data_IF_872334999800
#
_entry.id   IF_872334999800
#
_cell.length_a   1.000
_cell.length_b   1.000
_cell.length_c   1.000
_cell.angle_alpha   90.00
_cell.angle_beta   90.00
_cell.angle_gamma   90.00
#
_symmetry.space_group_name_H-M   'P 1'
#
loop_
_entity.id
_entity.type
_entity.pdbx_description
1 polymer ?
#
# COMPACT_ATOMS: atom_id res chain seq x y z
N UNK A 1 -11.91 16.96 -5.03
CA UNK A 1 -12.58 15.48 -5.41
C UNK A 1 -11.76 15.14 -6.73
N UNK A 2 -11.05 14.00 -6.55
CA UNK A 2 -10.80 13.40 -7.55
C UNK A 2 -11.73 12.34 -8.45
N UNK A 3 -12.15 12.61 -9.31
CA UNK A 3 -13.25 10.91 -9.77
C UNK A 3 -12.49 9.77 -10.40
N UNK A 4 -12.98 8.73 -9.60
CA UNK A 4 -12.16 7.95 -9.78
C UNK A 4 -12.90 7.30 -10.88
N UNK A 5 -11.96 7.28 -12.13
CA UNK A 5 -12.64 6.81 -13.50
C UNK A 5 -12.34 5.43 -13.52
N UNK A 6 -13.29 4.60 -13.19
CA UNK A 6 -13.35 2.88 -13.49
C UNK A 6 -13.47 2.20 -14.30
N UNK A 7 -11.89 2.47 -14.68
CA UNK A 7 -11.50 1.33 -16.55
C UNK A 7 -12.32 0.26 -16.47
N UNK A 8 -13.25 -0.10 -17.06
CA UNK A 8 -14.24 -1.09 -17.35
C UNK A 8 -12.88 -2.13 -18.09
N UNK A 9 -12.52 -3.06 -16.55
CA UNK A 9 -12.26 -4.22 -17.46
C UNK A 9 -13.13 -5.09 -18.06
N UNK A 10 -12.73 -5.52 -19.52
CA UNK A 10 -13.09 -6.61 -19.94
C UNK A 10 -12.72 -8.23 -20.02
N UNK A 11 -13.68 -8.35 -18.91
CA UNK A 11 -13.74 -9.70 -18.44
C UNK A 11 -14.31 -10.71 -19.52
N UNK A 12 -14.08 -10.40 -20.44
CA UNK A 12 -14.80 -11.43 -21.62
C UNK A 12 -13.94 -12.34 -21.93
N UNK A 13 -12.78 -12.44 -21.48
CA UNK A 13 -11.71 -13.88 -21.83
C UNK A 13 -11.53 -14.86 -20.94
N UNK A 14 -12.48 -14.71 -19.73
CA UNK A 14 -12.91 -16.12 -18.83
C UNK A 14 -14.53 -16.49 -18.56
N UNK A 15 -14.66 -15.58 -19.46
CA UNK A 15 -16.27 -16.86 -19.87
C UNK A 15 -16.83 -17.86 -20.80
N UNK A 16 -16.53 -19.31 -19.74
CA UNK A 16 -16.92 -20.35 -20.64
C UNK A 16 -18.19 -20.39 -21.20
N UNK A 17 -18.32 -21.18 -22.39
CA UNK A 17 -20.28 -21.25 -22.91
C UNK A 17 -20.41 -21.98 -22.10
N UNK A 18 -21.76 -21.59 -22.39
CA UNK A 18 -23.15 -22.75 -21.60
C UNK A 18 -23.21 -23.59 -22.93
N UNK A 19 -23.71 -24.71 -22.37
CA UNK A 19 -23.71 -26.52 -23.54
C UNK A 19 -25.34 -25.49 -23.97
N UNK A 20 -26.18 -25.62 -25.10
CA UNK A 20 -26.60 -25.98 -26.20
C UNK A 20 -27.52 -25.18 -27.17
N UNK A 21 -27.06 -25.50 -28.48
CA UNK A 21 -28.16 -25.44 -29.23
C UNK A 21 -27.98 -24.64 -30.38
N UNK A 22 -27.44 -25.44 -31.27
CA UNK A 22 -27.86 -24.98 -33.19
C UNK A 22 -27.23 -23.59 -33.76
N UNK A 23 -26.46 -23.95 -34.51
CA UNK A 23 -26.34 -22.85 -35.59
C UNK A 23 -25.14 -22.72 -36.11
N UNK A 24 -24.83 -23.99 -37.44
CA UNK A 24 -24.02 -23.14 -38.65
C UNK A 24 -22.72 -22.55 -38.78
N UNK A 25 -21.65 -23.10 -39.24
CA UNK A 25 -20.75 -22.73 -39.98
C UNK A 25 -19.45 -23.26 -40.05
N UNK A 26 -19.35 -24.31 -40.42
CA UNK A 26 -17.89 -24.81 -40.95
C UNK A 26 -17.84 -25.63 -41.67
N UNK A 27 -16.95 -24.81 -43.02
CA UNK A 27 -16.57 -25.37 -44.01
C UNK A 27 -15.21 -26.04 -43.94
N UNK A 28 -15.42 -27.29 -43.83
CA UNK A 28 -14.11 -28.53 -44.20
C UNK A 28 -14.03 -29.17 -45.13
N UNK A 29 -13.51 -28.29 -46.52
CA UNK A 29 -13.73 -29.30 -47.60
C UNK A 29 -13.27 -30.94 -47.77
N UNK A 30 -13.64 -31.70 -48.66
CA UNK A 30 -13.33 -32.87 -49.38
C UNK A 30 -12.74 -33.80 -48.52
N UNK A 31 -13.96 -34.79 -48.21
CA UNK A 31 -14.33 -35.76 -49.80
C UNK A 31 -15.11 -36.49 -49.26
N UNK A 32 -16.19 -36.62 -50.06
CA UNK A 32 -16.84 -37.61 -50.67
C UNK A 32 -17.59 -38.93 -50.27
N UNK A 33 -18.71 -38.49 -50.61
CA UNK A 33 -20.13 -39.97 -50.70
C UNK A 33 -20.60 -40.69 -49.64
N UNK A 34 -21.70 -40.35 -49.50
CA UNK A 34 -22.01 -41.78 -48.38
C UNK A 34 -23.15 -42.22 -49.44
N UNK A 35 -23.38 -43.86 -49.64
CA UNK A 35 -23.70 -44.69 -49.92
C UNK A 35 -25.21 -44.34 -51.20
N UNK A 36 -25.55 -45.27 -51.83
CA UNK A 36 -26.37 -45.97 -52.52
C UNK A 36 -26.94 -46.15 -53.73
N UNK A 37 -26.46 -47.79 -53.95
CA UNK A 37 -27.38 -48.25 -55.08
C UNK A 37 -27.07 -49.55 -55.43
N UNK A 38 -27.89 -50.84 -54.67
CA UNK A 38 -26.78 -52.08 -54.75
C UNK A 38 -27.10 -52.53 -56.32
N UNK A 39 -25.69 -54.25 -56.41
CA UNK A 39 -25.67 -54.99 -56.63
C UNK A 39 -25.10 -55.97 -56.38
N UNK A 40 -25.71 -57.31 -55.87
CA UNK A 40 -24.89 -59.02 -55.82
C UNK A 40 -23.39 -59.02 -56.39
N UNK A 41 -22.77 -59.50 -56.00
CA UNK A 41 -22.16 -60.86 -55.35
C UNK A 41 -21.54 -61.41 -53.95
N UNK A 42 -21.91 -61.74 -53.46
CA UNK A 42 -21.47 -63.56 -53.31
C UNK A 42 -19.90 -63.03 -53.23
N UNK A 43 -19.32 -62.92 -52.15
CA UNK A 43 -18.63 -64.66 -51.88
C UNK A 43 -18.22 -64.25 -50.19
N UNK A 44 -18.72 -65.25 -49.27
CA UNK A 44 -17.94 -65.97 -48.51
C UNK A 44 -16.64 -66.03 -47.96
N UNK A 45 -15.66 -65.51 -47.31
CA UNK A 45 -14.55 -66.30 -46.78
C UNK A 45 -13.54 -65.76 -46.20
N UNK A 46 -13.44 -66.29 -44.42
CA UNK A 46 -12.41 -66.31 -43.74
C UNK A 46 -12.79 -65.90 -42.21
N UNK A 47 -12.76 -66.96 -41.43
CA UNK A 47 -13.01 -67.21 -40.21
C UNK A 47 -11.95 -65.69 -39.34
N UNK A 48 -12.87 -65.23 -38.07
CA UNK A 48 -12.19 -64.41 -37.56
C UNK A 48 -13.81 -64.24 -36.31
N UNK A 49 -14.46 -65.49 -36.00
CA UNK A 49 -15.22 -66.09 -34.98
C UNK A 49 -14.87 -65.85 -33.32
N UNK A 50 -14.52 -64.88 -32.88
CA UNK A 50 -14.23 -65.09 -31.41
C UNK A 50 -15.51 -65.35 -30.33
N UNK A 51 -15.20 -66.07 -29.88
CA UNK A 51 -16.79 -66.87 -29.33
C UNK A 51 -17.26 -65.74 -28.44
N UNK A 52 -18.30 -65.19 -27.98
CA UNK A 52 -19.21 -64.20 -27.40
C UNK A 52 -18.48 -64.30 -25.77
N UNK A 53 -18.19 -65.35 -25.39
CA UNK A 53 -17.75 -65.33 -23.97
C UNK A 53 -16.49 -64.50 -24.06
N UNK A 54 -15.47 -64.50 -25.57
CA UNK A 54 -14.31 -64.07 -25.21
C UNK A 54 -14.26 -62.09 -25.55
N UNK A 55 -15.04 -62.02 -26.10
CA UNK A 55 -15.74 -60.94 -26.52
C UNK A 55 -15.92 -60.32 -25.01
N UNK A 56 -17.28 -60.76 -24.17
CA UNK A 56 -17.57 -60.10 -22.84
C UNK A 56 -16.13 -60.26 -22.38
N UNK A 57 -14.87 -60.94 -22.23
CA UNK A 57 -13.97 -61.22 -20.93
C UNK A 57 -13.05 -60.29 -21.75
N UNK A 58 -12.48 -59.69 -22.89
CA UNK A 58 -12.44 -58.53 -23.80
C UNK A 58 -13.04 -57.38 -23.26
N UNK A 59 -14.10 -57.00 -22.87
CA UNK A 59 -14.79 -56.28 -22.83
C UNK A 59 -14.92 -55.71 -20.60
N UNK A 60 -14.69 -57.11 -20.13
CA UNK A 60 -14.28 -57.01 -18.84
C UNK A 60 -13.04 -56.46 -18.59
N UNK A 61 -11.92 -56.81 -19.57
CA UNK A 61 -10.39 -56.56 -19.24
C UNK A 61 -10.62 -55.14 -19.39
N UNK A 62 -11.28 -54.56 -20.72
CA UNK A 62 -11.07 -53.00 -20.83
C UNK A 62 -11.87 -52.23 -19.58
N UNK A 63 -13.04 -52.47 -19.69
CA UNK A 63 -13.53 -51.71 -18.52
C UNK A 63 -12.44 -52.38 -17.11
N UNK A 64 -12.07 -53.09 -16.44
CA UNK A 64 -11.10 -53.47 -15.49
C UNK A 64 -9.95 -52.29 -15.72
N UNK A 65 -9.49 -51.84 -16.82
CA UNK A 65 -8.29 -50.82 -17.55
C UNK A 65 -8.68 -49.66 -16.98
N UNK A 66 -10.14 -49.27 -17.47
CA UNK A 66 -10.97 -48.05 -17.40
C UNK A 66 -11.18 -47.62 -16.24
N UNK A 67 -11.76 -48.59 -15.70
CA UNK A 67 -11.70 -48.56 -13.90
C UNK A 67 -10.38 -47.77 -13.46
N UNK A 68 -9.46 -48.79 -13.03
CA UNK A 68 -7.71 -48.06 -12.86
C UNK A 68 -7.15 -46.89 -13.64
N UNK A 69 -7.74 -46.38 -14.94
CA UNK A 69 -7.17 -45.71 -15.48
C UNK A 69 -7.56 -44.30 -14.75
N UNK A 70 -9.26 -44.49 -14.59
CA UNK A 70 -10.37 -43.59 -13.81
C UNK A 70 -9.83 -43.26 -12.08
N UNK A 71 -9.64 -44.54 -11.85
CA UNK A 71 -9.15 -43.96 -10.20
C UNK A 71 -8.11 -43.68 -9.95
N UNK A 72 -7.02 -43.90 -11.03
CA UNK A 72 -5.73 -43.08 -10.81
C UNK A 72 -5.57 -41.45 -11.30
N UNK A 73 -6.83 -41.17 -12.04
CA UNK A 73 -7.04 -40.34 -12.62
C UNK A 73 -7.81 -39.01 -11.69
N UNK A 74 -8.46 -39.28 -11.29
CA UNK A 74 -9.39 -38.82 -9.80
C UNK A 74 -8.80 -38.60 -8.69
N UNK A 75 -7.86 -39.68 -8.36
CA UNK A 75 -6.37 -39.54 -7.17
C UNK A 75 -5.49 -38.87 -7.76
N UNK A 76 -5.24 -38.22 -8.79
CA UNK A 76 -4.06 -37.20 -9.13
C UNK A 76 -5.22 -35.94 -9.18
N UNK A 77 -5.96 -35.91 -10.07
CA UNK A 77 -7.06 -34.89 -9.74
C UNK A 77 -7.04 -34.08 -7.93
N UNK A 78 -7.69 -35.18 -6.91
CA UNK A 78 -7.66 -34.82 -6.13
C UNK A 78 -6.20 -34.26 -5.30
N UNK A 79 -5.35 -34.82 -5.62
CA UNK A 79 -3.87 -34.61 -4.85
C UNK A 79 -3.54 -33.05 -5.42
N UNK A 80 -3.62 -32.82 -6.59
CA UNK A 80 -3.85 -31.65 -7.15
C UNK A 80 -4.35 -30.64 -6.57
N UNK A 81 -5.85 -30.94 -6.42
CA UNK A 81 -6.59 -29.55 -6.05
C UNK A 81 -5.97 -29.42 -4.66
N UNK A 82 -6.15 -30.92 -3.47
CA UNK A 82 -5.15 -30.27 -2.49
C UNK A 82 -3.67 -29.54 -2.03
N UNK A 83 -2.92 -29.46 -3.11
CA UNK A 83 -1.76 -29.06 -3.47
C UNK A 83 -1.74 -27.50 -3.88
N UNK A 84 -3.15 -27.22 -4.53
CA UNK A 84 -3.08 -25.98 -4.99
C UNK A 84 -3.55 -25.10 -3.71
N UNK A 85 -4.59 -25.71 -3.32
CA UNK A 85 -5.21 -24.95 -1.86
C UNK A 85 -4.08 -24.70 -1.28
N UNK A 86 -3.16 -25.69 -0.56
CA UNK A 86 -1.96 -25.49 0.00
C UNK A 86 -1.33 -24.32 -0.22
N UNK A 87 -0.57 -24.41 -1.71
CA UNK A 87 0.02 -23.37 -2.27
C UNK A 87 -0.70 -22.02 -1.96
N UNK A 88 -1.96 -21.61 -3.06
CA UNK A 88 -2.21 -20.35 -2.58
C UNK A 88 -2.71 -19.94 -0.52
N UNK A 89 -2.72 -21.36 0.03
CA UNK A 89 -3.13 -20.35 1.63
C UNK A 89 -0.97 -20.11 1.67
N UNK A 90 0.03 -20.96 1.35
CA UNK A 90 1.22 -20.66 2.01
C UNK A 90 1.56 -18.82 1.16
N UNK A 91 0.93 -18.61 -0.25
CA UNK A 91 1.33 -17.59 -0.73
C UNK A 91 0.58 -16.13 0.02
N UNK A 92 -0.52 -16.52 0.32
CA UNK A 92 -1.61 -15.29 0.72
C UNK A 92 -0.74 -15.07 2.55
N UNK A 93 -0.11 -16.19 3.25
CA UNK A 93 0.16 -16.23 4.51
C UNK A 93 1.39 -15.33 4.18
N UNK A 94 2.80 -15.20 3.06
CA UNK A 94 3.65 -15.04 2.80
C UNK A 94 3.47 -13.51 2.35
N UNK A 95 2.21 -13.23 1.80
CA UNK A 95 2.35 -12.12 1.49
C UNK A 95 1.66 -11.26 2.27
N UNK A 96 0.95 -11.50 3.37
CA UNK A 96 0.30 -10.76 4.23
C UNK A 96 1.62 -10.69 5.29
N UNK A 97 2.60 -11.62 5.62
CA UNK A 97 3.97 -11.34 6.15
C UNK A 97 4.73 -10.41 5.97
N UNK A 98 4.67 -10.36 4.76
CA UNK A 98 5.54 -9.07 3.61
C UNK A 98 5.14 -8.39 3.64
N UNK A 99 3.80 -7.88 3.82
CA UNK A 99 2.76 -6.58 3.50
C UNK A 99 3.03 -6.23 5.39
N UNK A 100 3.23 -7.35 6.21
CA UNK A 100 3.65 -6.43 7.28
C UNK A 100 4.95 -6.09 7.90
N UNK A 101 6.07 -6.92 7.40
CA UNK A 101 7.19 -6.54 7.51
C UNK A 101 7.53 -4.90 6.03
N UNK A 102 6.90 -5.29 5.68
CA UNK A 102 7.10 -3.89 4.57
C UNK A 102 6.24 -2.81 5.27
N UNK A 103 5.02 -2.56 5.76
CA UNK A 103 4.60 -1.64 6.78
C UNK A 103 5.40 -0.93 8.13
N UNK A 104 5.70 -2.29 8.81
CA UNK A 104 6.58 -1.89 9.99
C UNK A 104 8.05 -1.29 9.50
N UNK A 105 8.67 -1.68 8.44
CA UNK A 105 9.38 -0.73 7.89
C UNK A 105 9.43 0.63 7.18
N UNK A 106 7.99 0.63 7.04
CA UNK A 106 7.87 1.48 6.36
C UNK A 106 7.26 3.26 7.31
N UNK A 107 6.55 2.43 8.58
CA UNK A 107 6.82 3.11 10.15
C UNK A 107 8.08 3.49 10.26
N UNK A 108 8.80 2.78 10.97
CA UNK A 108 9.79 2.91 11.23
C UNK A 108 10.85 3.91 10.29
N UNK A 109 10.72 3.71 8.76
CA UNK A 109 11.29 5.15 8.17
C UNK A 109 10.90 6.42 8.05
N UNK A 110 9.09 6.19 7.99
CA UNK A 110 8.43 7.50 8.56
C UNK A 110 8.78 8.21 9.83
N UNK A 111 9.10 7.60 10.93
CA UNK A 111 9.79 7.58 12.24
C UNK A 111 10.87 8.88 12.02
N UNK A 112 11.99 8.07 11.57
CA UNK A 112 13.21 8.50 11.71
C UNK A 112 13.23 9.83 10.56
N UNK A 113 12.82 9.71 9.23
CA UNK A 113 12.33 11.07 8.56
C UNK A 113 11.77 11.66 9.66
N UNK A 114 10.88 11.74 10.33
CA UNK A 114 10.35 12.95 11.47
C UNK A 114 11.07 13.25 12.49
N UNK A 115 11.62 12.24 12.89
CA UNK A 115 12.97 12.80 13.96
C UNK A 115 13.90 13.63 13.23
N UNK A 116 14.53 13.41 11.91
CA UNK A 116 15.47 13.81 11.39
C UNK A 116 15.36 15.40 11.54
N UNK A 117 13.83 15.54 10.71
CA UNK A 117 13.42 17.14 10.04
C UNK A 117 13.44 17.80 11.75
N UNK A 118 12.47 16.82 12.60
CA UNK A 118 12.26 17.78 13.72
C UNK A 118 14.07 18.43 14.39
N UNK A 119 15.08 17.46 14.26
CA UNK A 119 16.23 17.72 15.24
C UNK A 119 16.76 18.86 14.18
N UNK A 120 16.54 19.47 12.69
CA UNK A 120 16.82 20.09 11.90
C UNK A 120 16.11 21.36 12.13
N UNK A 121 14.71 20.96 12.53
CA UNK A 121 14.15 22.38 12.96
C UNK A 121 14.44 23.06 14.53
N UNK A 122 14.86 21.94 15.04
CA UNK A 122 15.52 22.52 16.41
C UNK A 122 17.07 23.00 16.55
N UNK A 123 17.74 22.85 15.88
CA UNK A 123 19.52 23.46 15.36
C UNK A 123 18.76 24.74 15.07
N UNK A 124 17.94 24.91 13.83
CA UNK A 124 17.14 26.13 13.45
C UNK A 124 16.78 27.39 14.26
N UNK A 125 15.91 26.81 15.25
CA UNK A 125 15.51 27.32 16.38
C UNK A 125 16.63 27.98 17.13
N UNK A 126 17.20 27.25 17.94
CA UNK A 126 18.22 27.19 18.95
C UNK A 126 19.06 28.05 18.17
N UNK A 127 19.49 28.50 16.70
CA UNK A 127 20.20 29.55 16.72
C UNK A 127 19.69 30.71 16.13
N UNK A 128 18.43 30.76 16.28
CA UNK A 128 17.54 32.11 16.50
C UNK A 128 17.31 32.56 17.70
N UNK A 129 17.74 31.87 18.85
CA UNK A 129 18.30 32.23 19.89
C UNK A 129 16.64 32.08 21.10
N UNK A 130 16.01 30.81 20.26
CA UNK A 130 15.18 30.47 21.55
C UNK A 130 15.92 29.39 22.22
N UNK A 131 15.28 29.24 23.98
CA UNK A 131 15.52 28.29 24.47
C UNK A 131 15.29 26.51 24.55
N UNK A 132 16.06 25.51 24.85
CA UNK A 132 16.27 24.42 24.02
C UNK A 132 14.68 23.87 24.53
N UNK A 133 14.16 24.56 25.46
CA UNK A 133 12.39 23.72 25.74
C UNK A 133 11.74 24.15 24.74
N UNK A 134 11.40 25.56 24.59
CA UNK A 134 11.01 26.18 23.09
C UNK A 134 11.27 25.81 21.88
N UNK A 135 12.76 25.71 21.91
CA UNK A 135 13.08 25.29 20.08
C UNK A 135 12.65 23.69 19.82
N UNK A 136 12.70 22.66 20.31
CA UNK A 136 12.34 21.64 20.60
C UNK A 136 10.74 21.15 20.36
N UNK A 137 9.93 22.40 20.91
CA UNK A 137 8.52 22.02 20.71
C UNK A 137 8.34 22.67 19.27
N UNK A 138 8.78 24.30 18.84
CA UNK A 138 8.80 24.69 17.96
C UNK A 138 9.04 23.83 16.44
N UNK A 139 9.71 22.96 17.06
CA UNK A 139 10.63 21.97 16.12
C UNK A 139 9.56 21.34 15.90
N UNK A 140 8.67 20.53 16.43
CA UNK A 140 7.54 19.42 16.32
C UNK A 140 6.49 20.27 15.48
N UNK A 141 6.02 21.25 15.94
CA UNK A 141 4.96 22.22 15.56
C UNK A 141 5.17 22.18 14.09
N UNK A 142 6.35 22.84 13.80
CA UNK A 142 6.74 23.27 12.62
C UNK A 142 6.81 21.69 11.73
N UNK A 143 7.59 20.62 11.99
CA UNK A 143 7.07 19.88 12.10
C UNK A 143 5.77 18.88 11.34
N UNK A 144 5.26 18.97 12.09
CA UNK A 144 3.46 18.72 12.04
C UNK A 144 2.43 19.87 11.37
N UNK A 145 3.52 20.64 11.25
CA UNK A 145 2.42 21.84 10.38
C UNK A 145 0.97 22.28 11.14
N UNK A 146 1.94 22.42 12.95
CA UNK A 146 0.61 22.60 13.59
C UNK A 146 1.26 24.01 13.79
N UNK A 147 0.44 25.06 12.96
CA UNK A 147 1.24 26.94 13.10
C UNK A 147 0.26 27.60 14.30
N UNK A 148 -0.39 27.05 14.87
CA UNK A 148 -1.17 27.26 15.87
C UNK A 148 -0.11 27.39 17.30
N UNK A 149 -0.11 25.94 17.36
CA UNK A 149 1.30 26.16 18.44
C UNK A 149 2.36 26.62 18.28
N UNK A 150 2.81 26.61 16.87
CA UNK A 150 3.81 27.16 16.79
C UNK A 150 4.01 29.03 17.06
N UNK A 151 2.92 29.56 16.36
CA UNK A 151 2.45 30.82 16.57
C UNK A 151 2.83 31.33 18.52
N UNK A 152 1.52 30.28 18.89
CA UNK A 152 1.71 30.37 20.43
C UNK A 152 3.48 30.47 21.00
N UNK A 153 4.08 29.38 20.74
CA UNK A 153 5.35 29.57 21.18
C UNK A 153 6.22 31.09 20.86
N UNK A 154 5.92 31.33 19.42
CA UNK A 154 6.80 32.44 19.07
C UNK A 154 6.14 33.43 19.69
N UNK A 155 4.87 33.47 20.14
CA UNK A 155 4.50 34.68 20.96
C UNK A 155 5.22 34.83 22.65
N UNK A 156 5.12 33.35 23.30
CA UNK A 156 5.89 32.95 24.50
C UNK A 156 7.16 33.64 24.38
N UNK A 157 8.40 33.32 23.21
CA UNK A 157 9.46 33.25 23.41
C UNK A 157 10.22 35.32 22.86
N UNK A 158 8.44 35.87 22.37
CA UNK A 158 9.07 37.42 22.18
C UNK A 158 8.87 38.66 23.49
N UNK A 159 7.86 37.88 24.01
CA UNK A 159 7.13 38.20 26.06
C UNK A 159 8.65 37.98 26.88
N UNK A 160 9.30 37.06 26.68
CA UNK A 160 10.26 36.48 27.29
C UNK A 160 11.44 37.42 27.28
N UNK A 161 11.59 37.77 25.61
CA UNK A 161 12.67 38.39 25.17
C UNK A 161 12.82 39.71 25.58
N UNK A 162 11.42 40.21 25.22
CA UNK A 162 10.83 41.66 25.54
C UNK A 162 11.10 42.16 27.09
N UNK A 163 10.75 41.19 28.09
CA UNK A 163 10.82 41.15 29.34
C UNK A 163 12.17 41.15 29.61
N UNK A 164 13.49 40.25 29.05
CA UNK A 164 14.65 40.55 29.55
C UNK A 164 15.37 41.33 29.38
N UNK A 165 15.05 42.27 27.94
CA UNK A 165 15.57 43.68 27.40
C UNK A 165 15.12 44.72 28.06
N UNK A 166 13.14 44.42 28.79
CA UNK A 166 13.70 45.93 29.83
C UNK A 166 14.30 45.56 30.94
N UNK A 167 14.13 44.37 31.26
CA UNK A 167 15.54 44.54 32.70
C UNK A 167 16.57 44.57 32.60
N UNK A 168 17.19 43.95 31.77
CA UNK A 168 18.74 44.68 30.97
C UNK A 168 18.51 46.34 30.57
N UNK A 169 18.14 46.91 30.15
CA UNK A 169 17.62 47.87 30.42
C UNK A 169 17.84 48.58 31.46
N UNK A 170 16.96 48.36 32.79
CA UNK A 170 16.40 48.67 33.66
C UNK A 170 17.92 48.94 34.38
N UNK A 171 18.36 47.71 34.41
CA UNK A 171 20.29 47.69 34.85
C UNK A 171 20.92 48.40 34.80
N UNK A 172 21.16 48.89 33.20
CA UNK A 172 21.87 49.73 32.84
C UNK A 172 21.64 51.32 32.62
N UNK A 173 20.51 51.44 33.25
CA UNK A 173 19.99 52.72 33.40
C UNK A 173 21.02 53.69 34.67
N UNK A 174 21.73 54.62 34.06
CA UNK A 174 22.67 55.17 35.21
C UNK A 174 21.70 55.99 36.03
N UNK A 175 21.42 55.81 37.63
CA UNK A 175 21.50 56.12 38.70
C UNK A 175 20.91 57.93 38.64
N UNK A 176 19.36 58.61 38.76
CA UNK A 176 19.50 59.87 38.69
C UNK A 176 20.30 60.56 39.18
N UNK A 177 21.41 61.93 39.38
CA UNK A 177 21.87 62.61 40.19
C UNK A 177 21.11 63.18 41.46
N UNK A 178 21.34 62.23 42.13
CA UNK A 178 20.78 62.90 43.68
C UNK A 178 20.54 64.15 43.97
N UNK A 179 19.41 64.97 43.53
CA UNK A 179 19.29 66.53 43.68
C UNK A 179 18.30 66.64 45.13
N UNK A 180 19.51 67.07 45.81
CA UNK A 180 19.98 67.19 47.01
C UNK A 180 21.43 67.66 47.88
N UNK A 181 21.60 68.68 47.09
CA UNK A 181 22.78 70.00 47.56
C UNK A 181 21.72 71.33 47.89
N UNK A 182 21.58 70.63 49.34
CA UNK A 182 20.95 72.11 49.93
C UNK A 182 22.47 73.09 49.66
N UNK A 183 22.30 73.57 49.17
CA UNK A 183 23.24 74.88 48.86
C UNK A 183 22.81 75.93 47.42
N UNK A 184 22.62 76.76 48.53
CA UNK A 184 21.43 77.88 47.78
C UNK A 184 22.22 78.11 46.85
N UNK A 185 21.03 78.82 45.75
CA UNK A 185 20.85 79.68 44.21
C UNK A 185 20.36 78.38 43.61
N UNK A 186 19.41 78.44 42.79
CA UNK A 186 18.72 77.25 41.66
C UNK A 186 19.41 78.56 40.56
N UNK A 187 20.34 77.72 39.64
CA UNK A 187 20.97 78.05 38.85
C UNK A 187 20.10 78.57 37.02
N UNK A 188 18.35 78.04 37.37
CA UNK A 188 17.32 78.64 36.96
C UNK A 188 16.62 80.55 37.17
N UNK A 189 17.40 80.23 38.34
CA UNK A 189 17.06 82.54 38.84
C UNK A 189 18.82 83.01 38.63
N UNK A 190 19.11 82.09 38.32
CA UNK A 190 21.02 82.80 38.10
C UNK A 190 20.91 83.62 37.00
N UNK A 191 20.46 82.72 35.45
CA UNK A 191 19.91 83.27 34.32
C UNK A 191 19.02 84.36 34.03
N UNK A 192 18.53 85.30 35.24
CA UNK A 192 17.44 86.21 35.16
C UNK A 192 18.17 86.93 35.37
N UNK A 193 18.55 87.28 36.48
CA UNK A 193 19.03 88.27 37.70
C UNK A 193 20.21 88.81 36.80
N UNK A 194 20.68 89.04 35.17
CA UNK A 194 21.49 89.81 34.54
C UNK A 194 20.20 91.38 33.95
#
# INVERSE_FOLDING_TARGET
MRKKEFIPMNLQLFAEPPAGGDGDAGDTSATGGKSGEGSNKADLDGDDDVSLAEQVAQLKVQNAKLKKANDKATSEAASYKKQLREKQTAEEIALQEKAEKEAEREEQFQKLLRENTITKFEKNFLALGYPADLAAKAAAAQCDNDTDELFSIQQTFIEEKEKTMKADWMKSMPNPPAGNSDDDEDAFLKGFNM
#
